data_IF_680799480271
#
_entry.id   IF_680799480271
#
_cell.length_a   1.000
_cell.length_b   1.000
_cell.length_c   1.000
_cell.angle_alpha   90.00
_cell.angle_beta   90.00
_cell.angle_gamma   90.00
#
_symmetry.space_group_name_H-M   'P 1'
#
loop_
_entity.id
_entity.type
_entity.pdbx_description
1 polymer ?
#
# COMPACT_ATOMS: atom_id res chain seq x y z
N UNK A 1 12.55 13.03 -43.65
CA UNK A 1 12.38 11.62 -42.92
C UNK A 1 12.82 11.95 -41.60
N UNK A 2 11.83 12.23 -40.57
CA UNK A 2 12.38 12.25 -39.27
C UNK A 2 12.06 11.13 -38.64
N UNK A 3 13.18 10.53 -38.19
CA UNK A 3 13.59 9.31 -37.32
C UNK A 3 13.46 9.56 -35.63
N UNK A 4 11.86 9.12 -35.47
CA UNK A 4 11.47 8.81 -34.37
C UNK A 4 12.16 7.42 -34.10
N UNK A 5 13.45 8.70 -32.79
CA UNK A 5 13.97 7.71 -32.19
C UNK A 5 13.76 6.63 -30.96
N UNK A 6 13.17 5.41 -31.21
CA UNK A 6 12.70 4.58 -29.75
C UNK A 6 13.66 4.71 -28.77
N UNK A 7 13.50 4.84 -27.57
CA UNK A 7 14.45 4.71 -26.18
C UNK A 7 14.21 3.81 -25.50
N UNK A 8 15.43 3.45 -25.74
CA UNK A 8 15.51 1.07 -25.60
C UNK A 8 16.37 1.03 -26.21
N UNK A 9 16.10 1.09 -27.40
CA UNK A 9 17.54 0.65 -28.61
C UNK A 9 18.23 1.62 -29.21
N UNK A 10 19.23 2.60 -28.02
CA UNK A 10 20.13 3.10 -28.41
C UNK A 10 21.41 1.95 -28.64
N UNK A 11 21.87 2.16 -29.88
CA UNK A 11 22.74 1.23 -29.99
C UNK A 11 24.04 1.41 -28.95
N UNK A 12 23.86 1.91 -27.98
CA UNK A 12 24.75 1.96 -27.05
C UNK A 12 25.33 0.87 -26.03
N UNK A 13 23.77 0.12 -25.77
CA UNK A 13 23.37 -1.23 -25.29
C UNK A 13 23.93 -2.88 -25.79
N UNK A 14 24.33 -3.19 -25.66
CA UNK A 14 24.84 -4.44 -26.03
C UNK A 14 23.68 -5.37 -25.57
N UNK A 15 23.14 -5.11 -24.70
CA UNK A 15 22.07 -6.05 -23.72
C UNK A 15 20.86 -5.25 -23.05
N UNK A 16 19.70 -5.85 -23.82
CA UNK A 16 17.97 -4.95 -23.27
C UNK A 16 18.42 -5.07 -21.83
N UNK A 17 17.60 -4.07 -20.84
CA UNK A 17 17.48 -4.87 -19.43
C UNK A 17 16.66 -5.07 -19.09
N UNK A 18 17.02 -6.46 -18.09
CA UNK A 18 16.10 -7.79 -17.57
C UNK A 18 14.28 -7.54 -17.85
N UNK A 19 13.71 -8.21 -17.64
CA UNK A 19 11.91 -8.17 -17.89
C UNK A 19 11.92 -6.69 -18.60
N UNK A 20 12.27 -6.74 -20.15
CA UNK A 20 11.66 -5.71 -21.13
C UNK A 20 10.24 -6.18 -21.43
N UNK A 21 9.44 -5.41 -21.46
CA UNK A 21 7.66 -5.89 -21.93
C UNK A 21 7.69 -5.15 -22.84
N UNK A 22 8.06 -4.00 -23.12
CA UNK A 22 7.68 -2.54 -24.12
C UNK A 22 8.65 -1.87 -24.19
N UNK A 23 8.81 -0.83 -25.06
CA UNK A 23 9.78 0.20 -25.14
C UNK A 23 8.74 1.87 -25.78
N UNK A 24 9.50 2.23 -24.71
CA UNK A 24 8.81 3.93 -24.13
C UNK A 24 9.01 4.43 -25.76
N UNK A 25 8.07 5.53 -26.73
CA UNK A 25 8.81 6.00 -27.31
C UNK A 25 8.75 7.93 -27.06
N UNK A 26 9.51 8.70 -27.46
CA UNK A 26 9.49 9.78 -26.83
C UNK A 26 9.79 10.62 -28.21
N UNK A 27 9.42 11.95 -27.81
CA UNK A 27 9.79 12.81 -28.64
C UNK A 27 10.93 13.73 -28.18
N UNK A 28 11.93 14.82 -29.05
CA UNK A 28 13.59 15.27 -29.21
C UNK A 28 13.04 15.85 -27.52
N UNK A 29 12.33 16.73 -27.07
CA UNK A 29 12.13 16.73 -25.73
C UNK A 29 12.31 15.81 -24.58
N UNK A 30 11.98 14.68 -24.64
CA UNK A 30 11.83 13.46 -23.97
C UNK A 30 10.35 13.40 -23.42
N UNK A 31 9.35 13.56 -23.89
CA UNK A 31 7.99 13.62 -23.91
C UNK A 31 7.64 12.55 -24.45
N UNK A 32 6.73 11.62 -23.64
CA UNK A 32 6.32 10.24 -24.31
C UNK A 32 5.36 10.61 -24.96
N UNK A 33 5.24 10.15 -26.03
CA UNK A 33 4.13 9.86 -27.16
C UNK A 33 3.60 8.63 -27.56
N UNK A 34 4.18 6.90 -26.77
CA UNK A 34 3.73 6.31 -26.66
C UNK A 34 4.64 4.67 -26.10
N UNK A 35 4.01 4.04 -26.36
CA UNK A 35 4.93 2.25 -26.00
C UNK A 35 4.38 1.90 -27.08
N UNK A 36 5.50 0.81 -27.48
CA UNK A 36 5.65 -0.26 -28.31
C UNK A 36 5.80 -1.73 -27.76
N UNK A 37 4.73 -2.50 -27.38
CA UNK A 37 4.85 -3.60 -26.76
C UNK A 37 5.68 -4.76 -27.86
N UNK A 38 6.53 -4.93 -27.14
CA UNK A 38 7.45 -6.05 -27.81
C UNK A 38 6.37 -7.42 -28.53
N UNK A 39 5.40 -7.96 -28.16
CA UNK A 39 5.09 -8.90 -28.75
C UNK A 39 4.42 -8.36 -30.00
N UNK A 40 4.23 -7.03 -30.45
CA UNK A 40 4.23 -5.85 -32.05
C UNK A 40 5.42 -5.85 -32.44
N UNK A 41 6.21 -5.55 -31.84
CA UNK A 41 7.45 -5.39 -32.32
C UNK A 41 7.72 -6.92 -33.15
N UNK A 42 7.79 -7.89 -32.48
CA UNK A 42 7.73 -9.04 -33.38
C UNK A 42 7.55 -9.32 -33.84
N UNK A 43 6.15 -9.50 -34.44
CA UNK A 43 5.00 -10.01 -35.54
C UNK A 43 5.22 -8.79 -36.17
N UNK A 44 5.21 -7.62 -36.33
CA UNK A 44 5.00 -6.47 -37.04
C UNK A 44 6.52 -6.35 -38.48
N UNK A 45 6.09 -6.29 -39.59
CA UNK A 45 6.77 -5.55 -40.76
C UNK A 45 8.06 -5.17 -39.99
N UNK A 46 9.58 -5.39 -40.85
CA UNK A 46 10.52 -4.68 -40.03
C UNK A 46 10.39 -3.24 -41.05
N UNK A 47 9.66 -3.03 -41.81
CA UNK A 47 9.56 -1.84 -42.93
C UNK A 47 8.60 -0.74 -42.36
N UNK A 48 7.95 -1.10 -41.32
CA UNK A 48 6.69 -0.41 -40.73
C UNK A 48 7.30 0.41 -40.18
N UNK A 49 6.50 1.78 -39.56
CA UNK A 49 6.76 2.69 -39.01
C UNK A 49 6.47 2.70 -37.41
N UNK A 50 7.49 3.02 -36.52
CA UNK A 50 7.09 2.88 -34.99
C UNK A 50 5.66 3.93 -34.88
N UNK A 51 5.38 4.86 -34.64
CA UNK A 51 4.15 5.36 -35.12
C UNK A 51 2.61 5.22 -35.25
N UNK A 52 3.11 3.94 -36.37
CA UNK A 52 1.87 3.31 -36.94
C UNK A 52 1.43 2.12 -36.31
N UNK A 53 2.52 1.19 -35.11
CA UNK A 53 2.04 0.21 -34.47
C UNK A 53 2.26 0.45 -32.77
N UNK A 54 2.44 1.72 -32.64
CA UNK A 54 2.76 2.26 -31.06
C UNK A 54 1.33 2.37 -30.35
N UNK A 55 1.24 1.98 -29.04
CA UNK A 55 -0.03 2.35 -28.12
C UNK A 55 0.32 3.79 -28.18
N UNK A 56 -0.59 4.59 -28.57
CA UNK A 56 -0.89 6.35 -28.06
C UNK A 56 -1.60 6.64 -27.27
N UNK A 57 -1.25 7.61 -26.23
CA UNK A 57 -2.15 7.50 -25.08
C UNK A 57 -2.17 6.74 -23.75
N UNK A 58 -0.96 6.17 -24.02
CA UNK A 58 -0.84 4.83 -22.89
C UNK A 58 -0.87 5.18 -21.44
N UNK A 59 -1.37 4.38 -20.37
CA UNK A 59 -1.26 4.41 -19.31
C UNK A 59 -0.26 5.08 -19.04
N UNK A 60 -0.13 6.12 -18.05
CA UNK A 60 0.76 7.01 -17.53
C UNK A 60 0.64 6.59 -15.84
N UNK A 61 1.50 6.94 -15.46
CA UNK A 61 2.13 6.68 -14.04
C UNK A 61 2.50 8.59 -13.52
N UNK A 62 1.78 8.92 -12.59
CA UNK A 62 2.85 10.58 -12.61
C UNK A 62 3.80 10.38 -11.20
N UNK A 63 4.83 10.97 -11.33
CA UNK A 63 6.15 10.89 -10.60
C UNK A 63 6.23 11.05 -9.17
N UNK A 64 5.20 11.83 -8.98
CA UNK A 64 4.34 12.30 -7.31
C UNK A 64 3.11 11.75 -7.48
N UNK A 65 2.91 10.96 -7.61
CA UNK A 65 2.06 9.77 -7.31
C UNK A 65 1.68 9.07 -6.03
N UNK A 66 0.50 8.82 -5.38
CA UNK A 66 1.37 7.82 -4.27
C UNK A 66 1.46 6.20 -4.78
N UNK A 67 2.17 5.21 -4.17
CA UNK A 67 2.39 4.18 -4.69
C UNK A 67 1.20 3.19 -4.45
N UNK A 68 0.64 3.24 -3.58
CA UNK A 68 -0.92 3.01 -3.37
C UNK A 68 -1.36 3.07 -4.69
N UNK A 69 -1.97 4.47 -5.00
CA UNK A 69 -2.69 4.48 -6.75
C UNK A 69 -1.91 3.68 -7.99
N UNK A 70 -0.75 3.77 -7.95
CA UNK A 70 0.28 3.00 -8.50
C UNK A 70 -0.43 1.42 -8.53
N UNK A 71 -0.03 1.04 -7.66
CA UNK A 71 -0.61 -0.26 -7.40
C UNK A 71 -2.00 -0.59 -7.63
N UNK A 72 -2.97 0.35 -7.25
CA UNK A 72 -3.79 0.14 -7.93
C UNK A 72 -4.33 -0.10 -9.43
N UNK A 73 -3.72 0.95 -10.48
CA UNK A 73 -4.08 1.16 -11.56
C UNK A 73 -3.04 -0.56 -12.14
N UNK A 74 -1.76 -0.71 -11.41
CA UNK A 74 -1.51 -2.28 -11.76
C UNK A 74 -2.79 -3.44 -11.63
N UNK A 75 -2.79 -3.31 -10.64
CA UNK A 75 -4.25 -5.04 -10.89
C UNK A 75 -5.29 -4.43 -11.53
N UNK A 76 -5.75 -2.98 -11.48
CA UNK A 76 -7.35 -2.66 -12.17
C UNK A 76 -7.18 -3.57 -14.19
N UNK A 77 -5.72 -2.44 -14.23
CA UNK A 77 -4.99 -2.75 -15.59
C UNK A 77 -4.58 -3.74 -16.16
N UNK A 78 -4.11 -4.69 -15.50
CA UNK A 78 -3.38 -6.07 -15.71
C UNK A 78 -1.90 -5.85 -16.43
N UNK A 79 -1.47 -4.81 -15.66
CA UNK A 79 -0.13 -4.28 -16.51
C UNK A 79 1.25 -4.60 -15.61
N UNK A 80 2.02 -5.22 -16.81
CA UNK A 80 3.67 -5.75 -16.53
C UNK A 80 4.50 -4.39 -15.73
N UNK A 81 4.20 -3.09 -17.19
CA UNK A 81 4.84 -1.77 -16.65
C UNK A 81 4.34 -1.05 -17.22
N UNK A 82 4.83 0.07 -16.47
CA UNK A 82 3.94 1.22 -17.07
C UNK A 82 4.88 2.56 -16.65
N UNK A 83 5.12 3.55 -17.83
CA UNK A 83 5.28 4.36 -17.88
C UNK A 83 5.50 6.03 -16.69
N UNK A 84 6.46 6.06 -16.18
CA UNK A 84 6.42 7.27 -14.86
C UNK A 84 6.86 8.33 -16.16
N UNK A 85 5.97 9.91 -15.86
CA UNK A 85 5.75 10.71 -16.24
C UNK A 85 6.35 12.21 -15.29
N UNK A 86 6.44 13.23 -15.52
CA UNK A 86 6.31 14.49 -15.14
C UNK A 86 5.69 15.14 -15.71
N UNK A 87 5.09 16.43 -14.73
CA UNK A 87 3.96 17.30 -14.60
C UNK A 87 4.09 18.12 -16.62
N UNK A 88 5.36 17.80 -17.04
CA UNK A 88 5.48 18.07 -18.34
C UNK A 88 5.32 16.99 -19.35
N UNK A 89 5.44 15.85 -18.93
CA UNK A 89 4.92 14.61 -19.71
C UNK A 89 6.43 14.30 -20.51
N UNK A 90 7.32 14.48 -19.23
CA UNK A 90 8.47 13.77 -19.76
C UNK A 90 8.71 12.52 -19.12
N UNK A 91 9.19 11.57 -19.88
CA UNK A 91 9.75 10.41 -19.52
C UNK A 91 10.50 10.26 -18.34
N UNK A 92 10.37 9.96 -17.12
CA UNK A 92 11.15 9.82 -15.88
C UNK A 92 11.82 8.51 -15.97
N UNK A 93 10.75 7.44 -15.83
CA UNK A 93 11.20 5.98 -15.56
C UNK A 93 10.02 4.91 -15.64
N UNK A 94 10.14 4.09 -15.39
CA UNK A 94 9.38 2.94 -15.40
C UNK A 94 8.84 2.36 -13.96
N UNK A 95 8.06 1.81 -13.57
CA UNK A 95 7.59 1.27 -12.59
C UNK A 95 7.38 -0.25 -13.19
N UNK A 96 7.45 -1.17 -12.58
CA UNK A 96 7.55 -2.46 -12.73
C UNK A 96 6.35 -3.66 -12.04
N UNK A 97 5.40 -4.31 -12.21
CA UNK A 97 4.45 -5.59 -11.34
C UNK A 97 5.76 -5.83 -10.03
N UNK A 98 6.90 -5.95 -10.60
CA UNK A 98 7.71 -6.46 -9.98
C UNK A 98 7.93 -5.55 -8.28
N UNK A 99 8.10 -3.93 -9.07
CA UNK A 99 8.02 -3.31 -7.93
C UNK A 99 7.56 -3.18 -6.80
N UNK A 100 5.96 -2.92 -7.97
CA UNK A 100 4.54 -2.88 -7.22
C UNK A 100 4.20 -4.18 -6.24
N UNK A 101 4.44 -5.30 -6.47
CA UNK A 101 4.90 -6.29 -5.63
C UNK A 101 5.35 -6.74 -4.49
N UNK A 102 6.50 -5.98 -4.41
CA UNK A 102 7.34 -5.42 -3.21
C UNK A 102 7.04 -4.44 -2.63
N UNK A 103 6.33 -3.64 -2.58
CA UNK A 103 5.46 -2.64 -2.28
C UNK A 103 4.00 -2.80 -1.36
N UNK A 104 3.49 -3.80 -2.01
CA UNK A 104 2.22 -4.82 -1.63
C UNK A 104 2.81 -5.32 -0.56
N UNK A 105 3.67 -5.83 -0.48
CA UNK A 105 4.33 -7.18 0.45
C UNK A 105 4.76 -5.79 1.87
N UNK A 106 5.84 -4.93 1.39
CA UNK A 106 6.29 -4.07 2.53
C UNK A 106 4.91 -3.62 3.24
N UNK A 107 4.41 -2.42 2.56
CA UNK A 107 3.36 -2.30 3.00
C UNK A 107 2.07 -3.00 4.02
N UNK A 108 2.33 -4.02 3.66
CA UNK A 108 1.34 -5.08 4.37
C UNK A 108 1.93 -5.59 5.60
N UNK A 109 3.19 -5.74 5.61
CA UNK A 109 3.94 -6.48 6.75
C UNK A 109 4.04 -4.74 7.42
N UNK A 110 4.43 -3.97 7.34
CA UNK A 110 4.24 -2.50 8.54
C UNK A 110 2.82 -2.52 8.80
N UNK A 111 1.51 -2.89 8.13
CA UNK A 111 0.16 -2.28 8.55
C UNK A 111 0.29 -3.79 9.66
N UNK A 112 0.74 -5.28 9.51
CA UNK A 112 0.72 -5.90 10.70
C UNK A 112 1.32 -5.63 11.54
N UNK A 113 2.49 -5.05 11.79
CA UNK A 113 3.62 -5.20 12.50
C UNK A 113 2.66 -3.69 13.47
N UNK A 114 2.63 -2.92 12.73
CA UNK A 114 1.15 -1.59 13.21
C UNK A 114 0.14 -1.69 13.76
N UNK A 115 -0.04 -2.78 13.37
CA UNK A 115 -1.61 -3.06 14.72
C UNK A 115 -0.96 -4.14 15.60
N UNK A 116 0.87 -4.96 15.98
CA UNK A 116 0.48 -5.26 17.01
C UNK A 116 1.54 -4.60 17.45
N UNK A 117 1.37 -3.00 17.28
CA UNK A 117 2.07 -1.98 17.97
C UNK A 117 3.56 -2.29 18.06
N UNK A 118 4.21 -2.30 17.02
CA UNK A 118 5.51 -2.94 16.69
C UNK A 118 5.73 -1.72 15.40
N UNK A 119 7.54 -1.23 15.41
CA UNK A 119 7.83 -0.78 14.52
C UNK A 119 8.18 -1.50 13.17
N UNK A 120 8.19 -0.44 11.99
CA UNK A 120 9.13 -1.43 11.10
C UNK A 120 10.75 -1.17 11.88
N UNK A 121 11.48 -2.38 10.85
CA UNK A 121 12.55 -2.80 11.67
C UNK A 121 12.90 -3.26 12.51
N UNK A 122 12.17 -3.81 13.50
CA UNK A 122 12.45 -4.14 14.73
C UNK A 122 12.94 -5.41 14.89
N UNK A 123 14.35 -5.18 14.93
CA UNK A 123 14.87 -7.19 14.85
C UNK A 123 14.88 -7.49 16.71
N UNK A 124 14.53 -8.65 16.30
CA UNK A 124 14.36 -9.97 17.03
C UNK A 124 15.58 -9.95 18.13
N UNK A 125 16.72 -9.60 17.21
CA UNK A 125 18.13 -10.00 18.60
C UNK A 125 18.45 -7.96 18.80
N UNK A 126 17.12 -7.61 18.61
CA UNK A 126 17.71 -5.86 19.63
C UNK A 126 17.87 -6.10 20.67
N UNK A 127 18.61 -5.20 21.39
CA UNK A 127 18.30 -5.24 22.53
C UNK A 127 17.37 -4.58 23.99
N UNK A 128 17.28 -5.58 25.02
CA UNK A 128 15.70 -5.21 25.90
C UNK A 128 15.97 -3.53 26.18
N UNK A 129 16.67 -2.99 26.02
CA UNK A 129 16.40 -1.21 26.03
C UNK A 129 15.86 -0.87 24.86
N UNK A 130 16.43 -1.21 23.69
CA UNK A 130 16.16 -0.65 21.71
C UNK A 130 14.37 -1.30 22.38
N UNK A 131 13.64 -2.37 22.68
CA UNK A 131 13.08 -3.14 22.58
C UNK A 131 11.61 -2.23 23.12
N UNK A 132 12.60 -2.02 24.70
CA UNK A 132 11.26 -1.12 25.23
C UNK A 132 10.94 0.17 24.97
N UNK A 133 12.07 1.18 24.25
CA UNK A 133 12.00 2.31 23.85
C UNK A 133 11.25 2.67 22.54
N UNK A 134 11.28 1.37 21.93
CA UNK A 134 10.62 1.50 20.29
C UNK A 134 8.79 1.17 20.94
N UNK A 135 8.49 0.17 21.81
CA UNK A 135 7.12 -0.24 22.10
C UNK A 135 6.38 1.19 23.19
N UNK A 136 7.22 1.79 24.34
CA UNK A 136 6.92 2.36 25.31
C UNK A 136 5.65 3.14 24.94
N UNK A 137 5.26 4.07 23.77
CA UNK A 137 4.27 4.72 23.18
C UNK A 137 3.00 3.53 23.36
N UNK A 138 3.04 2.41 23.23
CA UNK A 138 2.03 1.21 22.96
C UNK A 138 1.37 0.92 24.31
N UNK A 139 2.82 0.59 25.01
CA UNK A 139 2.55 0.31 26.41
C UNK A 139 2.16 1.41 27.28
N UNK A 140 2.42 2.71 26.93
CA UNK A 140 1.74 3.31 27.87
C UNK A 140 0.76 3.78 27.90
N UNK A 141 -0.28 3.98 26.95
CA UNK A 141 -1.58 3.18 25.79
C UNK A 141 -2.21 2.78 26.74
N UNK A 142 -2.05 1.33 26.50
CA UNK A 142 -2.41 0.35 27.43
C UNK A 142 -2.17 0.59 28.95
N UNK A 143 -1.38 1.09 29.80
CA UNK A 143 -1.30 1.08 31.20
C UNK A 143 -1.98 2.31 31.30
N UNK A 144 -2.38 3.30 30.65
CA UNK A 144 -3.49 4.47 30.63
C UNK A 144 -4.88 3.65 30.76
N UNK A 145 -5.26 3.33 29.76
CA UNK A 145 -6.55 2.65 29.28
C UNK A 145 -6.85 1.47 30.91
N UNK A 146 -5.87 0.70 31.26
CA UNK A 146 -5.98 0.00 31.92
C UNK A 146 -5.98 0.42 33.64
N UNK A 147 -5.88 1.43 33.62
CA UNK A 147 -5.83 2.38 34.59
C UNK A 147 -7.35 3.09 34.48
N UNK A 148 -7.71 3.95 33.26
CA UNK A 148 -9.49 3.91 33.41
C UNK A 148 -10.21 2.66 33.94
N UNK A 149 -9.84 1.48 33.35
CA UNK A 149 -10.73 0.37 33.31
C UNK A 149 -10.92 -0.45 35.01
N UNK A 150 -9.52 0.33 35.69
CA UNK A 150 -9.42 0.12 36.91
C UNK A 150 -10.02 0.87 38.13
N UNK A 151 -10.26 1.92 37.80
CA UNK A 151 -11.27 3.17 38.46
C UNK A 151 -12.60 2.78 38.42
N UNK A 152 -12.94 2.40 36.64
CA UNK A 152 -14.46 2.12 36.68
C UNK A 152 -14.65 0.86 37.46
N UNK A 153 -13.95 -0.58 37.61
CA UNK A 153 -14.20 -1.24 38.55
C UNK A 153 -14.20 -1.17 40.22
N UNK A 154 -13.34 -0.62 40.52
CA UNK A 154 -13.63 -0.19 41.97
C UNK A 154 -14.13 0.88 42.29
N UNK A 155 -15.25 1.95 40.97
CA UNK A 155 -16.27 2.22 41.70
C UNK A 155 -18.00 1.62 42.17
N UNK A 156 -17.36 0.19 41.10
CA UNK A 156 -18.89 -0.66 41.55
C UNK A 156 -18.02 -1.97 42.38
N UNK A 157 -16.88 -1.78 43.26
CA UNK A 157 -16.87 -2.20 44.52
C UNK A 157 -17.51 -2.89 45.06
N UNK A 158 -18.71 -2.37 45.68
CA UNK A 158 -19.60 -2.28 46.74
C UNK A 158 -20.61 -3.62 45.78
N UNK A 159 -20.61 -3.26 44.45
CA UNK A 159 -22.15 -4.42 43.69
C UNK A 159 -21.20 -5.24 44.01
N UNK A 160 -20.10 -5.67 43.66
CA UNK A 160 -18.94 -6.84 43.37
C UNK A 160 -19.19 -7.79 44.75
N UNK A 161 -18.55 -7.20 45.44
CA UNK A 161 -18.53 -8.20 47.06
C UNK A 161 -20.33 -8.69 47.18
N UNK A 162 -21.03 -7.57 47.17
CA UNK A 162 -22.77 -8.41 47.13
C UNK A 162 -22.39 -9.81 46.48
N UNK A 163 -22.10 -9.81 44.84
CA UNK A 163 -22.26 -10.57 44.13
C UNK A 163 -20.85 -11.11 43.57
N UNK A 164 -20.51 -11.93 43.75
CA UNK A 164 -19.17 -12.82 43.73
C UNK A 164 -19.15 -13.50 42.39
N UNK A 165 -20.18 -13.28 41.80
CA UNK A 165 -20.49 -14.32 40.36
C UNK A 165 -19.84 -13.06 39.46
N UNK A 166 -20.49 -12.16 39.80
CA UNK A 166 -20.18 -10.77 39.01
C UNK A 166 -18.76 -11.09 38.29
N UNK A 167 -17.63 -10.72 39.19
CA UNK A 167 -16.23 -10.76 39.42
C UNK A 167 -15.99 -12.30 38.39
N UNK A 168 -16.51 -13.27 38.87
CA UNK A 168 -15.98 -14.15 37.70
C UNK A 168 -16.32 -13.91 36.30
N UNK A 169 -17.60 -13.15 35.90
CA UNK A 169 -18.02 -12.74 34.28
C UNK A 169 -16.93 -12.01 34.01
N UNK A 170 -16.52 -11.08 34.41
CA UNK A 170 -15.48 -9.88 34.21
C UNK A 170 -14.50 -10.32 33.24
N UNK A 171 -13.70 -11.50 33.29
CA UNK A 171 -12.81 -11.90 32.49
C UNK A 171 -13.52 -12.18 30.77
N UNK A 172 -14.90 -12.56 31.36
CA UNK A 172 -15.73 -13.68 30.33
C UNK A 172 -15.99 -12.09 29.18
N UNK A 173 -16.63 -11.13 29.73
CA UNK A 173 -17.16 -9.68 29.22
C UNK A 173 -16.35 -9.45 28.43
N UNK A 174 -14.68 -8.73 29.46
CA UNK A 174 -13.96 -8.26 29.17
C UNK A 174 -13.20 -9.28 27.69
N UNK A 175 -12.86 -10.24 27.53
CA UNK A 175 -12.78 -10.92 25.99
C UNK A 175 -13.86 -11.19 24.90
N UNK A 176 -14.91 -11.00 25.46
CA UNK A 176 -16.11 -10.65 24.23
C UNK A 176 -15.57 -9.18 23.80
N UNK A 177 -15.61 -8.18 24.85
CA UNK A 177 -15.20 -6.66 24.46
C UNK A 177 -14.39 -6.55 23.34
N UNK A 178 -13.47 -7.04 24.10
CA UNK A 178 -11.91 -7.05 23.05
C UNK A 178 -11.86 -7.83 21.57
N UNK A 179 -12.53 -8.91 21.44
CA UNK A 179 -12.67 -9.66 20.43
C UNK A 179 -13.60 -8.31 19.43
N UNK A 180 -14.60 -8.79 20.25
CA UNK A 180 -15.50 -7.84 19.02
C UNK A 180 -14.70 -6.27 18.34
N UNK A 181 -14.25 -5.79 19.55
CA UNK A 181 -13.40 -4.41 19.04
C UNK A 181 -12.52 -4.58 18.16
N UNK A 182 -11.32 -5.67 18.16
CA UNK A 182 -10.91 -6.16 17.81
C UNK A 182 -11.47 -6.32 15.85
N UNK A 183 -12.59 -7.28 15.73
CA UNK A 183 -13.41 -7.30 14.65
C UNK A 183 -13.93 -6.32 13.87
N UNK A 184 -14.09 -5.08 14.83
CA UNK A 184 -14.97 -3.98 14.10
C UNK A 184 -13.79 -3.50 13.40
N UNK A 185 -12.50 -2.91 14.18
CA UNK A 185 -11.23 -1.78 13.77
C UNK A 185 -10.82 -3.08 12.35
N UNK A 186 -10.78 -4.18 12.40
CA UNK A 186 -10.36 -5.38 11.48
C UNK A 186 -11.36 -4.42 10.00
N UNK A 187 -12.44 -4.54 10.19
CA UNK A 187 -13.55 -4.19 9.40
C UNK A 187 -13.46 -2.71 8.70
N UNK A 188 -13.51 -2.25 9.70
CA UNK A 188 -12.76 -0.55 9.01
C UNK A 188 -11.91 0.00 8.83
N UNK A 189 -10.75 -0.87 9.18
CA UNK A 189 -9.12 -0.60 8.04
C UNK A 189 -9.38 -1.04 6.72
N UNK A 190 -9.95 -2.37 6.55
CA UNK A 190 -10.53 -2.68 4.90
C UNK A 190 -11.25 -2.28 4.50
N UNK A 191 -12.06 -1.51 4.89
CA UNK A 191 -13.50 -0.95 4.11
C UNK A 191 -12.06 0.57 3.51
N UNK A 192 -11.79 1.24 4.54
CA UNK A 192 -10.86 2.48 4.20
C UNK A 192 -9.93 1.76 3.21
N UNK A 193 -9.27 0.81 3.05
CA UNK A 193 -8.37 0.15 2.21
C UNK A 193 -8.77 0.57 0.96
N UNK A 194 -10.16 -0.32 0.78
CA UNK A 194 -11.07 -0.46 -0.47
C UNK A 194 -11.95 0.75 -0.89
N UNK A 195 -11.31 1.82 -0.11
CA UNK A 195 -12.33 3.14 -0.15
C UNK A 195 -13.71 3.23 -0.69
N UNK A 196 -14.33 1.99 0.41
CA UNK A 196 -15.43 1.99 0.94
C UNK A 196 -16.54 2.76 1.63
N UNK A 197 -15.62 3.77 2.48
CA UNK A 197 -15.81 4.53 3.43
C UNK A 197 -15.22 6.21 3.23
N UNK A 198 -16.29 6.80 2.97
CA UNK A 198 -16.15 8.64 3.23
C UNK A 198 -16.52 8.84 4.21
N UNK A 199 -15.75 10.00 5.00
CA UNK A 199 -15.68 10.62 6.25
C UNK A 199 -16.75 10.93 6.37
N UNK A 200 -18.50 10.65 5.86
CA UNK A 200 -19.01 10.95 6.06
C UNK A 200 -20.22 9.65 6.45
N UNK A 201 -19.58 8.25 6.16
CA UNK A 201 -20.39 7.34 6.49
C UNK A 201 -19.17 6.62 7.73
N UNK A 202 -18.34 7.13 8.06
CA UNK A 202 -17.65 6.80 9.58
C UNK A 202 -18.42 7.42 11.06
N UNK A 203 -19.58 8.11 10.82
CA UNK A 203 -19.95 8.58 11.77
C UNK A 203 -21.68 7.76 11.78
N UNK A 204 -22.20 6.91 10.51
CA UNK A 204 -22.91 5.99 10.92
C UNK A 204 -22.66 4.69 10.93
N UNK A 205 -21.12 4.02 10.79
CA UNK A 205 -20.59 2.88 11.58
C UNK A 205 -20.28 3.43 12.73
N UNK A 206 -20.17 4.00 14.07
CA UNK A 206 -19.97 4.17 14.91
C UNK A 206 -20.90 4.43 15.23
N UNK A 207 -22.14 4.36 14.73
CA UNK A 207 -23.65 4.43 15.51
C UNK A 207 -24.32 3.19 15.13
N UNK A 208 -23.82 1.60 14.58
CA UNK A 208 -24.63 0.63 14.49
C UNK A 208 -23.43 -0.24 15.43
N UNK A 209 -22.42 -0.05 15.80
CA UNK A 209 -21.35 -0.58 16.66
C UNK A 209 -22.12 -0.48 18.05
#
# INVERSE_FOLDING_TARGET
AEHHQAIGLDARFDELPDHTDQLFVVDREERLEGVLPLNLLLITDPDEMVSNIMVVEPLTLQADEKAQTAAQAFERYDLVSAPVVDKDNKLVGRVTVNAVVDYIRESTETEQLSRAGLREGEDIFASVWDSVKNRWSWLAINLVTAFIASRVIGAFEGSIEKLVALAALMPIVAGIGGNSGNQTITMIVRALALGQVQQESARVLLRKE
#
